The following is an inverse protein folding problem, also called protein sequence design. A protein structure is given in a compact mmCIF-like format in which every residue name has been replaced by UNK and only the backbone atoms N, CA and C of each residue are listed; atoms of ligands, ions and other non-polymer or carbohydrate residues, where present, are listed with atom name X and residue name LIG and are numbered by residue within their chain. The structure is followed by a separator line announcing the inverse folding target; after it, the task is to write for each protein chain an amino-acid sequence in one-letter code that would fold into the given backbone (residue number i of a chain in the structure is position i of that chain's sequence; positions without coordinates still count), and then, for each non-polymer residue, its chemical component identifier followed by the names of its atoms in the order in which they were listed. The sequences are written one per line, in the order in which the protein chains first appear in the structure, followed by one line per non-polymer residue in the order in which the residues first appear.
data_IF_270675625950
#
_entry.id   IF_270675625950
#
_cell.length_a   1.000
_cell.length_b   1.000
_cell.length_c   1.000
_cell.angle_alpha   90.00
_cell.angle_beta   90.00
_cell.angle_gamma   90.00
#
_symmetry.space_group_name_H-M   'P 1'
#
loop_
_entity.id
_entity.type
_entity.pdbx_description
1 polymer ?
#
# COMPACT_ATOMS: atom_id res chain seq x y z
N UNK A 1 27.23 -10.85 0.37
CA UNK A 1 26.38 -9.17 0.21
C UNK A 1 27.65 -9.18 -0.77
N UNK A 2 26.71 -8.19 -1.97
CA UNK A 2 27.81 -7.15 -2.71
C UNK A 2 27.84 -6.02 -2.56
N UNK A 3 29.18 -5.02 -2.29
CA UNK A 3 29.31 -3.77 -2.17
C UNK A 3 28.20 -2.85 -2.68
N UNK A 4 28.50 -1.67 -1.86
CA UNK A 4 27.89 -0.34 -2.61
C UNK A 4 28.58 -0.19 -3.94
N UNK A 5 29.59 -0.45 -4.01
CA UNK A 5 30.48 0.36 -5.57
C UNK A 5 30.12 -0.97 -6.61
N UNK A 6 29.69 -2.10 -6.01
CA UNK A 6 29.85 -3.47 -7.40
C UNK A 6 28.01 -2.95 -7.60
N UNK A 7 26.77 -2.52 -6.74
CA UNK A 7 26.06 -2.50 -7.15
C UNK A 7 25.64 -1.37 -8.30
N UNK A 8 26.75 -0.08 -7.76
CA UNK A 8 26.49 1.26 -8.54
C UNK A 8 26.78 0.87 -9.75
N UNK A 9 28.62 0.15 -10.02
CA UNK A 9 28.96 -0.14 -11.06
C UNK A 9 27.96 -1.43 -12.18
N UNK A 10 27.37 -2.28 -11.76
CA UNK A 10 26.16 -2.71 -12.06
C UNK A 10 24.89 -2.31 -12.42
N UNK A 11 24.64 -1.33 -11.47
CA UNK A 11 23.72 -0.37 -12.39
C UNK A 11 23.46 1.08 -14.06
N UNK A 12 25.40 1.26 -13.57
CA UNK A 12 25.82 2.23 -14.43
C UNK A 12 25.44 1.50 -16.13
N UNK A 13 25.44 0.13 -16.01
CA UNK A 13 25.32 -0.76 -16.84
C UNK A 13 24.27 -0.76 -17.69
N UNK A 14 23.14 -0.73 -17.13
CA UNK A 14 21.84 -0.66 -17.44
C UNK A 14 21.57 0.78 -18.34
N UNK A 15 20.81 0.28 -19.12
CA UNK A 15 20.03 1.33 -20.24
C UNK A 15 19.19 2.53 -19.11
N UNK A 16 19.12 3.66 -19.79
CA UNK A 16 18.04 4.87 -19.41
C UNK A 16 16.94 4.32 -18.71
N UNK A 17 16.10 2.86 -19.64
CA UNK A 17 15.20 2.29 -19.43
C UNK A 17 14.81 1.28 -18.17
N UNK A 18 15.95 0.14 -18.60
CA UNK A 18 16.23 -0.41 -17.07
C UNK A 18 16.47 -0.07 -15.62
N UNK A 19 17.00 1.51 -15.70
CA UNK A 19 17.65 2.25 -14.58
C UNK A 19 16.30 2.96 -13.94
N UNK A 20 15.03 2.97 -14.81
CA UNK A 20 13.83 3.31 -14.71
C UNK A 20 13.41 2.20 -14.09
N UNK A 21 13.07 1.25 -14.75
CA UNK A 21 12.05 0.07 -14.19
C UNK A 21 13.00 -0.48 -12.74
N UNK A 22 14.34 -0.31 -12.26
CA UNK A 22 14.68 -0.39 -11.22
C UNK A 22 14.68 0.39 -10.15
N UNK A 23 14.14 1.18 -10.54
CA UNK A 23 14.35 2.53 -9.47
C UNK A 23 12.75 2.34 -8.93
N UNK A 24 11.84 2.18 -10.13
CA UNK A 24 10.53 1.95 -10.11
C UNK A 24 10.11 0.74 -8.77
N UNK A 25 11.10 -0.32 -9.16
CA UNK A 25 10.52 -1.57 -8.64
C UNK A 25 11.46 -1.35 -7.21
N UNK A 26 12.45 -0.90 -6.70
CA UNK A 26 13.01 -0.29 -5.32
C UNK A 26 12.06 0.42 -4.56
N UNK A 27 11.66 1.51 -5.30
CA UNK A 27 10.54 2.64 -4.65
C UNK A 27 9.51 1.64 -4.54
N UNK A 28 8.35 0.72 -5.31
CA UNK A 28 7.34 -0.08 -5.04
C UNK A 28 7.87 -1.29 -3.75
N UNK A 29 8.86 -1.72 -3.62
CA UNK A 29 9.25 -2.53 -2.21
C UNK A 29 9.24 -2.00 -1.08
N UNK A 30 10.38 -0.65 -1.04
CA UNK A 30 10.37 0.73 0.17
C UNK A 30 8.92 0.93 0.80
N UNK A 31 8.40 1.37 -0.29
CA UNK A 31 6.93 2.36 -0.09
C UNK A 31 5.70 1.09 -0.47
N UNK A 32 5.91 0.14 -0.30
CA UNK A 32 4.81 -1.17 -0.12
C UNK A 32 3.83 -1.40 -1.51
N UNK A 33 3.56 0.18 -2.49
CA UNK A 33 3.02 0.57 -3.12
C UNK A 33 3.20 -0.58 -4.76
N UNK A 34 4.26 -1.45 -4.68
CA UNK A 34 4.31 -2.75 -5.51
C UNK A 34 3.18 -3.94 -5.49
N UNK A 35 2.57 -4.00 -3.92
CA UNK A 35 1.23 -4.51 -3.84
C UNK A 35 0.52 -4.34 -4.01
N UNK A 36 -0.01 -3.15 -4.79
CA UNK A 36 -0.99 -2.50 -5.64
C UNK A 36 -1.05 -2.92 -7.27
N UNK A 37 -1.12 -4.08 -7.88
CA UNK A 37 -1.21 -4.62 -9.28
C UNK A 37 -2.10 -4.44 -10.23
N UNK A 38 -2.99 -3.99 -9.97
CA UNK A 38 -3.72 -3.56 -10.68
C UNK A 38 -4.33 -2.28 -10.87
N UNK A 39 -4.65 -2.10 -11.95
CA UNK A 39 -5.53 -0.59 -12.15
C UNK A 39 -6.65 -0.78 -11.70
N UNK A 40 -7.38 -2.23 -11.97
CA UNK A 40 -8.54 -3.01 -11.36
C UNK A 40 -8.77 -2.77 -9.63
N UNK A 41 -7.22 -2.61 -8.99
CA UNK A 41 -7.55 -2.78 -7.24
C UNK A 41 -8.01 -1.07 -6.85
N UNK A 42 -7.78 -0.06 -7.54
CA UNK A 42 -8.11 1.00 -7.30
C UNK A 42 -8.97 2.01 -8.19
N UNK A 43 -10.03 1.05 -9.04
CA UNK A 43 -10.79 1.11 -10.35
C UNK A 43 -11.74 2.10 -10.03
N UNK A 44 -12.07 1.87 -8.35
CA UNK A 44 -13.58 2.63 -7.74
C UNK A 44 -13.09 2.72 -6.23
N UNK A 45 -11.66 3.47 -5.74
CA UNK A 45 -10.96 3.76 -4.76
C UNK A 45 -12.23 4.53 -3.81
N UNK A 46 -12.87 5.40 -3.99
CA UNK A 46 -14.04 5.91 -3.33
C UNK A 46 -15.16 5.56 -3.10
N UNK A 47 -15.58 3.94 -3.63
CA UNK A 47 -16.37 3.47 -3.40
C UNK A 47 -15.71 2.26 -2.43
N UNK A 48 -14.59 1.72 -2.54
CA UNK A 48 -13.65 0.85 -1.74
C UNK A 48 -13.67 1.57 -0.60
N UNK A 49 -13.12 2.52 -0.11
CA UNK A 49 -12.96 3.32 1.06
C UNK A 49 -14.14 3.86 1.99
N UNK A 50 -15.51 4.14 1.31
CA UNK A 50 -16.84 4.15 1.39
C UNK A 50 -17.30 2.65 2.48
N UNK A 51 -17.31 1.28 1.27
CA UNK A 51 -17.30 -0.27 1.87
C UNK A 51 -16.69 0.06 2.99
N UNK A 52 -15.22 -0.17 3.47
CA UNK A 52 -14.31 -0.16 4.06
C UNK A 52 -15.30 0.86 5.86
N UNK A 53 -15.32 2.24 5.24
CA UNK A 53 -15.94 2.59 6.01
C UNK A 53 -17.30 2.23 6.84
N UNK A 54 -18.48 2.27 5.88
CA UNK A 54 -19.56 1.18 6.23
C UNK A 54 -19.47 0.13 7.00
N UNK A 55 -18.91 -1.10 7.17
CA UNK A 55 -18.04 -2.07 7.81
C UNK A 55 -17.77 -1.14 9.09
N UNK A 56 -17.02 -0.36 8.74
CA UNK A 56 -16.24 0.17 10.40
C UNK A 56 -16.99 0.58 11.44
N UNK A 57 -17.98 1.05 10.45
CA UNK A 57 -19.30 2.06 11.13
C UNK A 57 -20.40 0.64 12.09
N UNK A 58 -20.16 -0.30 11.55
CA UNK A 58 -21.08 -1.55 11.75
C UNK A 58 -20.70 -2.15 13.01
N UNK A 59 -21.58 -3.15 14.19
CA UNK A 59 -20.64 -4.07 14.73
C UNK A 59 -20.83 -5.45 14.38
N UNK A 60 -20.21 -6.42 14.96
CA UNK A 60 -20.09 -7.98 13.84
C UNK A 60 -21.56 -8.33 13.65
N UNK A 61 -22.85 -7.94 14.55
CA UNK A 61 -24.12 -8.23 14.52
C UNK A 61 -24.95 -7.27 13.27
N UNK A 62 -24.07 -6.82 13.16
CA UNK A 62 -24.88 -6.17 11.89
C UNK A 62 -25.54 -4.38 12.02
N UNK A 63 -24.98 -4.05 13.31
CA UNK A 63 -26.04 -2.71 14.09
C UNK A 63 -24.83 -1.89 13.97
N UNK A 64 -25.52 -0.70 13.60
CA UNK A 64 -24.22 0.61 14.08
C UNK A 64 -23.66 1.03 15.57
N UNK A 65 -22.43 1.30 15.13
CA UNK A 65 -21.60 0.86 16.47
C UNK A 65 -22.15 2.03 17.42
N UNK A 66 -21.90 2.79 18.72
CA UNK A 66 -22.42 3.99 19.34
C UNK A 66 -21.00 4.65 19.24
N UNK A 67 -21.19 5.57 19.64
CA UNK A 67 -19.78 6.55 19.86
C UNK A 67 -18.59 6.13 20.47
N UNK A 68 -19.07 5.72 21.53
CA UNK A 68 -18.41 4.83 22.65
C UNK A 68 -17.88 4.01 22.10
N UNK A 69 -18.50 2.97 21.50
CA UNK A 69 -17.48 1.72 21.15
C UNK A 69 -16.59 2.16 19.73
N UNK A 70 -16.80 3.19 18.87
CA UNK A 70 -16.24 3.07 18.13
C UNK A 70 -14.40 3.92 19.08
N UNK A 71 -14.92 4.40 19.70
CA UNK A 71 -13.23 5.14 20.42
C UNK A 71 -12.41 3.82 21.07
N UNK A 72 -13.48 3.33 21.94
CA UNK A 72 -12.49 1.82 22.25
C UNK A 72 -11.93 1.25 21.30
N UNK A 73 -12.10 1.09 19.88
CA UNK A 73 -11.75 0.39 19.01
C UNK A 73 -10.63 0.95 18.81
N UNK A 74 -10.66 2.39 18.46
CA UNK A 74 -9.36 2.99 18.10
C UNK A 74 -8.61 3.20 19.11
N UNK A 75 -8.55 3.05 20.46
CA UNK A 75 -7.72 3.11 21.72
C UNK A 75 -6.92 1.99 21.59
N UNK A 76 -7.11 1.31 21.14
CA UNK A 76 -6.61 -0.65 21.12
C UNK A 76 -6.24 -0.59 19.80
N UNK A 77 -5.70 0.25 18.88
CA UNK A 77 -5.36 -0.40 17.73
C UNK A 77 -3.88 0.74 17.55
#
# INVERSE_FOLDING_TARGET
MASYEEILESAKRLSSVERLQLADALLAEELGFGMWRGREDVADAETYVSDLREEDMRTPDGREKTPEEFLRDTETS
#
